data_IF_244013455094
#
_entry.id   IF_244013455094
#
_cell.length_a   1.000
_cell.length_b   1.000
_cell.length_c   1.000
_cell.angle_alpha   90.00
_cell.angle_beta   90.00
_cell.angle_gamma   90.00
#
_symmetry.space_group_name_H-M   'P 1'
#
loop_
_entity.id
_entity.type
_entity.pdbx_description
1 polymer ?
#
# COMPACT_ATOMS: atom_id res chain seq x y z
N UNK A 1 -18.50 -15.85 -3.35
CA UNK A 1 -18.55 -15.33 -2.54
C UNK A 1 -17.98 -13.98 -2.33
N UNK A 2 -19.19 -13.35 -2.22
CA UNK A 2 -18.61 -11.29 -2.83
C UNK A 2 -17.79 -11.49 -1.60
N UNK A 3 -15.97 -10.71 -1.12
CA UNK A 3 -15.34 -10.27 -0.19
C UNK A 3 -16.18 -9.03 0.07
N UNK A 4 -16.34 -9.03 1.57
CA UNK A 4 -16.98 -7.80 2.06
C UNK A 4 -15.55 -6.70 1.69
N UNK A 5 -16.60 -5.71 1.14
CA UNK A 5 -15.67 -4.64 0.44
C UNK A 5 -16.34 -3.82 1.63
N UNK A 6 -15.38 -3.16 2.13
CA UNK A 6 -15.52 -2.07 3.58
C UNK A 6 -15.37 -0.76 2.56
N UNK A 7 -16.00 0.36 2.63
CA UNK A 7 -15.84 0.84 2.04
C UNK A 7 -16.57 2.53 3.26
N UNK A 8 -15.82 3.56 2.93
CA UNK A 8 -15.73 4.63 4.06
C UNK A 8 -16.13 5.64 3.38
N UNK A 9 -17.21 6.45 4.55
CA UNK A 9 -17.83 7.89 3.45
C UNK A 9 -16.15 9.10 4.32
N UNK A 10 -15.94 9.72 3.17
CA UNK A 10 -14.97 10.39 3.57
C UNK A 10 -15.89 11.63 3.57
N UNK A 11 -16.65 12.02 2.55
CA UNK A 11 -17.32 13.38 2.57
C UNK A 11 -18.85 12.66 1.82
N UNK A 12 -20.03 13.90 2.99
CA UNK A 12 -21.31 13.39 2.29
C UNK A 12 -21.75 15.21 2.82
N UNK A 13 -22.15 15.05 1.29
CA UNK A 13 -22.86 17.17 1.34
C UNK A 13 -24.38 16.31 0.79
N UNK A 14 -25.51 16.94 1.39
CA UNK A 14 -26.64 15.94 1.31
C UNK A 14 -27.45 16.89 -0.07
N UNK A 15 -26.95 17.59 -0.61
CA UNK A 15 -27.21 18.03 -2.01
C UNK A 15 -26.64 17.47 -3.33
N UNK A 16 -25.17 17.37 -2.89
CA UNK A 16 -23.63 16.88 -4.07
C UNK A 16 -23.34 15.30 -4.04
N UNK A 17 -23.82 14.87 -3.29
CA UNK A 17 -23.76 13.43 -3.28
C UNK A 17 -22.79 13.42 -2.08
N UNK A 18 -22.61 11.74 -2.39
CA UNK A 18 -21.49 10.88 -1.16
C UNK A 18 -20.24 10.71 -1.65
N UNK A 19 -18.89 10.67 -1.23
CA UNK A 19 -17.87 10.37 -1.77
C UNK A 19 -17.23 8.78 -0.48
N UNK A 20 -16.88 7.69 -1.22
CA UNK A 20 -16.71 6.60 -1.00
C UNK A 20 -15.66 5.83 -1.28
N UNK A 21 -14.69 5.95 -0.69
CA UNK A 21 -13.40 5.06 -1.11
C UNK A 21 -13.46 3.30 0.09
N UNK A 22 -12.98 2.41 -0.49
CA UNK A 22 -13.10 0.88 -0.12
C UNK A 22 -11.36 0.73 0.38
N UNK A 23 -11.41 0.16 0.98
CA UNK A 23 -10.15 -0.24 1.46
C UNK A 23 -9.16 -1.00 1.02
N UNK A 24 -9.63 -1.37 -0.51
CA UNK A 24 -8.59 -1.94 -1.35
C UNK A 24 -7.95 -0.79 -2.40
N UNK A 25 -8.92 0.40 -2.24
CA UNK A 25 -8.15 1.42 -2.95
C UNK A 25 -6.78 2.26 -1.91
N UNK A 26 -7.14 2.11 -0.83
CA UNK A 26 -5.85 2.64 0.22
C UNK A 26 -4.91 1.64 -0.21
N UNK A 27 -5.27 0.36 -0.09
CA UNK A 27 -4.35 -0.66 0.01
C UNK A 27 -3.16 -0.09 -1.49
N UNK A 28 -4.11 -0.11 -2.66
CA UNK A 28 -3.32 0.38 -3.70
C UNK A 28 -2.54 1.31 -3.63
N UNK A 29 -2.94 2.66 -3.46
CA UNK A 29 -2.33 3.56 -2.95
C UNK A 29 -0.74 3.32 -1.96
N UNK A 30 -1.14 2.54 -0.85
CA UNK A 30 0.14 2.50 0.08
C UNK A 30 1.20 1.52 -0.50
N UNK A 31 0.91 0.38 -1.31
CA UNK A 31 1.84 -0.33 -2.55
C UNK A 31 2.12 0.36 -3.20
N UNK A 32 1.80 1.38 -3.91
CA UNK A 32 2.12 2.09 -5.47
C UNK A 32 3.13 2.86 -4.55
N UNK A 33 2.95 3.93 -3.39
CA UNK A 33 3.70 4.62 -2.87
C UNK A 33 5.15 3.81 -2.17
N UNK A 34 5.20 2.94 -1.53
CA UNK A 34 6.16 1.82 -1.29
C UNK A 34 7.12 1.78 -2.24
N UNK A 35 6.19 1.14 -3.39
CA UNK A 35 7.37 0.45 -4.53
C UNK A 35 8.01 1.83 -5.70
N UNK A 36 7.56 2.97 -4.95
CA UNK A 36 8.52 4.11 -6.04
C UNK A 36 9.49 4.40 -4.74
N UNK A 37 9.81 4.20 -3.63
CA UNK A 37 10.85 4.48 -2.80
C UNK A 37 11.99 3.85 -3.02
N UNK A 38 13.06 4.69 -3.62
CA UNK A 38 14.74 4.04 -3.93
C UNK A 38 15.11 2.69 -2.85
N UNK A 39 15.24 1.80 -3.18
CA UNK A 39 16.11 0.59 -2.59
C UNK A 39 14.55 -0.31 -2.20
N UNK A 40 13.35 0.24 -2.37
CA UNK A 40 12.65 -0.92 -2.41
C UNK A 40 12.74 -1.59 -3.93
N UNK A 41 12.13 -2.84 -3.80
CA UNK A 41 12.69 -3.79 -4.98
C UNK A 41 11.24 -3.84 -5.42
N UNK A 42 10.68 -4.56 -4.66
CA UNK A 42 9.04 -5.36 -4.80
C UNK A 42 8.38 -5.58 -3.35
N UNK A 43 7.20 -6.13 -3.57
CA UNK A 43 6.52 -6.39 -2.18
C UNK A 43 6.49 -7.46 -1.76
N UNK A 44 6.16 -8.22 -0.49
CA UNK A 44 6.12 -9.63 -0.55
C UNK A 44 4.50 -10.08 -0.48
N UNK A 45 4.79 -10.92 -1.68
CA UNK A 45 3.68 -11.76 -2.45
C UNK A 45 3.28 -11.19 -3.64
N UNK A 46 3.81 -9.93 -3.88
CA UNK A 46 3.45 -8.92 -4.61
C UNK A 46 3.46 -9.98 -6.42
N UNK A 47 2.70 -10.21 -7.20
CA UNK A 47 2.50 -10.52 -8.75
C UNK A 47 3.30 -9.88 -9.54
N UNK A 48 4.14 -10.30 -10.29
CA UNK A 48 4.96 -9.22 -11.29
C UNK A 48 3.92 -8.88 -12.38
N UNK A 49 4.34 -7.76 -12.81
CA UNK A 49 3.12 -7.02 -13.80
C UNK A 49 2.82 -8.25 -14.94
N UNK A 50 3.48 -9.08 -14.95
CA UNK A 50 3.74 -10.28 -16.58
C UNK A 50 2.29 -10.81 -15.84
N UNK A 51 1.94 -11.36 -14.54
CA UNK A 51 1.05 -12.31 -14.34
C UNK A 51 -0.35 -11.50 -14.34
N UNK A 52 -0.49 -10.47 -14.12
CA UNK A 52 -1.64 -9.31 -13.86
C UNK A 52 -2.29 -9.77 -15.36
N UNK A 53 -1.85 -9.55 -16.20
CA UNK A 53 -1.93 -9.15 -17.89
C UNK A 53 -2.50 -10.84 -18.62
N UNK A 54 -2.10 -11.62 -17.53
CA UNK A 54 -2.51 -13.23 -18.07
C UNK A 54 -3.53 -14.15 -16.91
N UNK A 55 -3.60 -13.82 -15.91
CA UNK A 55 -4.96 -14.12 -14.49
C UNK A 55 -5.93 -13.26 -13.96
N UNK A 56 -6.93 -12.80 -14.30
CA UNK A 56 -7.92 -12.27 -13.72
C UNK A 56 -7.98 -12.29 -12.12
N UNK A 57 -6.80 -11.85 -11.80
CA UNK A 57 -6.15 -11.81 -9.88
C UNK A 57 -6.64 -10.50 -9.70
N UNK A 58 -7.70 -10.78 -8.74
CA UNK A 58 -8.27 -9.24 -8.02
C UNK A 58 -7.46 -8.82 -6.62
N UNK A 59 -6.47 -9.17 -6.55
CA UNK A 59 -5.53 -8.97 -5.45
C UNK A 59 -3.95 -8.35 -5.83
N UNK A 60 -4.22 -6.80 -5.63
CA UNK A 60 -3.10 -5.77 -6.08
C UNK A 60 -2.44 -5.66 -4.60
N UNK A 61 -3.25 -6.17 -3.80
CA UNK A 61 -2.89 -5.99 -2.26
C UNK A 61 -2.27 -6.65 -1.46
N UNK A 62 -1.65 -7.55 -2.22
CA UNK A 62 -1.03 -8.88 -1.36
C UNK A 62 0.61 -7.92 -0.98
N UNK A 63 0.89 -8.12 0.44
CA UNK A 63 1.93 -7.67 0.87
C UNK A 63 1.73 -6.19 1.78
N UNK A 64 0.17 -6.12 1.61
CA UNK A 64 -0.23 -4.82 2.24
C UNK A 64 -1.52 -4.87 3.12
N UNK A 65 -1.63 -4.38 4.56
CA UNK A 65 -2.61 -4.80 5.21
C UNK A 65 -3.04 -3.77 5.55
N UNK A 66 -4.21 -3.27 5.42
CA UNK A 66 -4.91 -1.59 5.75
C UNK A 66 -6.23 -2.26 6.54
N UNK A 67 -6.13 -1.62 8.12
CA UNK A 67 -7.38 -1.56 8.47
C UNK A 67 -7.54 -0.08 8.75
N UNK A 68 -9.09 0.35 8.83
CA UNK A 68 -9.64 1.61 8.50
C UNK A 68 -10.65 2.04 9.31
N UNK A 69 -10.31 2.64 10.73
CA UNK A 69 -11.30 2.83 12.21
C UNK A 69 -11.72 4.43 12.56
N UNK A 70 -13.17 4.97 11.55
CA UNK A 70 -13.24 5.95 11.93
C UNK A 70 -12.47 7.00 11.56
N UNK A 71 -11.47 6.76 10.18
CA UNK A 71 -11.18 7.96 9.40
C UNK A 71 -9.80 7.77 9.46
N UNK A 72 -9.42 6.81 10.60
CA UNK A 72 -7.81 6.60 10.84
C UNK A 72 -7.68 5.19 10.42
N UNK A 73 -6.65 5.19 9.62
CA UNK A 73 -5.54 4.13 8.83
C UNK A 73 -4.64 3.48 9.64
N UNK A 74 -4.69 2.57 9.60
CA UNK A 74 -3.01 1.66 9.62
C UNK A 74 -3.13 0.79 8.68
N UNK A 75 -1.09 0.96 8.74
CA UNK A 75 -0.77 0.09 6.99
C UNK A 75 -0.04 -0.73 8.21
N UNK A 76 -0.17 -2.35 7.15
CA UNK A 76 0.97 -3.15 7.52
C UNK A 76 1.71 -3.56 6.05
N UNK A 77 3.27 -3.01 6.02
CA UNK A 77 3.58 -3.04 4.42
C UNK A 77 4.61 -4.34 4.99
N UNK A 78 4.99 -5.38 3.78
CA UNK A 78 5.79 -6.17 3.68
C UNK A 78 6.23 -6.37 2.15
N UNK A 79 8.01 -5.73 2.52
CA UNK A 79 8.69 -5.52 1.29
C UNK A 79 10.03 -6.15 1.60
N UNK A 80 10.71 -6.24 0.09
CA UNK A 80 11.74 -7.23 -0.01
C UNK A 80 12.79 -5.71 -0.92
N UNK A 81 13.76 -5.42 -0.03
CA UNK A 81 14.53 -4.82 0.08
C UNK A 81 16.10 -4.94 -0.85
N UNK A 82 16.55 -4.02 -1.61
CA UNK A 82 17.04 -4.23 -2.73
C UNK A 82 18.76 -4.48 -1.82
N UNK A 83 19.51 -5.10 -2.13
CA UNK A 83 20.99 -5.81 -1.64
C UNK A 83 21.59 -4.09 -1.28
N UNK A 84 22.45 -3.07 -0.81
CA UNK A 84 23.29 -2.21 -0.48
C UNK A 84 22.77 -1.24 -0.20
N UNK A 85 21.51 -0.93 -0.12
CA UNK A 85 20.48 0.18 0.33
C UNK A 85 20.35 0.05 2.22
N UNK A 86 20.45 1.07 2.79
CA UNK A 86 20.07 0.98 4.76
C UNK A 86 18.60 0.93 4.82
N UNK A 87 18.20 -0.06 5.66
CA UNK A 87 17.09 -0.89 5.56
C UNK A 87 16.18 0.06 6.70
N UNK A 88 17.06 1.05 7.45
CA UNK A 88 16.33 2.01 8.13
C UNK A 88 15.77 3.35 8.00
N UNK A 89 17.08 3.69 6.67
CA UNK A 89 16.90 4.98 6.31
C UNK A 89 15.69 4.77 5.04
N UNK A 90 15.66 3.24 4.36
CA UNK A 90 14.49 3.00 2.91
C UNK A 90 13.16 2.53 3.64
N UNK A 91 13.05 2.21 4.58
CA UNK A 91 11.85 2.01 5.56
C UNK A 91 11.23 3.21 6.41
N UNK A 92 11.83 4.24 6.48
CA UNK A 92 11.62 5.17 6.81
C UNK A 92 11.40 5.99 5.99
N UNK A 93 11.75 6.22 4.77
CA UNK A 93 11.46 6.90 3.67
C UNK A 93 10.27 6.24 2.91
N UNK A 94 9.58 4.77 2.73
CA UNK A 94 8.27 4.08 3.02
C UNK A 94 7.41 4.93 3.68
N UNK A 95 7.77 5.05 4.95
CA UNK A 95 6.50 4.91 6.17
C UNK A 95 6.34 7.05 5.92
N UNK A 96 7.39 7.72 5.38
CA UNK A 96 7.06 9.09 5.15
C UNK A 96 6.40 9.21 3.93
N UNK A 97 6.32 8.52 2.78
CA UNK A 97 5.81 8.17 1.36
C UNK A 97 4.79 7.92 1.30
N UNK A 98 4.00 6.67 2.18
CA UNK A 98 3.18 6.09 2.35
C UNK A 98 1.82 6.61 2.82
N UNK A 99 2.04 7.25 3.65
CA UNK A 99 1.65 8.63 5.32
C UNK A 99 1.11 9.53 4.28
N UNK A 100 2.05 10.27 3.44
CA UNK A 100 1.76 11.20 2.65
C UNK A 100 0.85 11.25 1.53
N UNK A 101 1.22 9.98 0.91
CA UNK A 101 0.01 9.32 -0.30
C UNK A 101 -1.06 9.21 0.74
N UNK A 102 -1.40 8.57 1.33
CA UNK A 102 -2.89 8.20 1.76
C UNK A 102 -3.35 9.83 2.37
N UNK A 103 -2.59 10.24 2.77
CA UNK A 103 -3.51 11.45 3.83
C UNK A 103 -3.62 12.64 2.87
N UNK A 104 -2.97 12.51 1.76
CA UNK A 104 -2.88 13.44 0.25
C UNK A 104 -4.28 13.21 -0.74
N UNK A 105 -4.61 12.36 -0.64
CA UNK A 105 -5.20 11.57 -1.86
C UNK A 105 -6.72 11.14 -1.24
N UNK A 106 -6.56 10.81 -0.19
CA UNK A 106 -8.09 10.09 0.41
C UNK A 106 -8.59 11.20 1.84
N UNK A 107 -7.21 11.91 2.10
CA UNK A 107 -8.12 13.05 3.50
C UNK A 107 -8.37 11.88 4.39
N UNK A 108 -8.17 10.79 4.70
CA UNK A 108 -7.60 10.22 5.83
C UNK A 108 -6.70 10.58 6.33
N UNK A 109 -6.64 10.15 7.57
CA UNK A 109 -5.86 9.91 8.64
C UNK A 109 -4.57 8.79 8.96
N UNK A 110 -3.70 8.94 8.83
CA UNK A 110 -2.62 7.86 8.88
C UNK A 110 -1.99 7.69 10.51
N UNK A 111 -2.53 6.90 11.29
CA UNK A 111 -1.81 6.35 12.56
C UNK A 111 -0.56 5.93 12.51
N UNK A 112 -0.63 4.76 12.05
CA UNK A 112 0.66 4.04 11.75
C UNK A 112 0.84 3.16 10.86
N UNK A 113 2.46 3.25 10.01
CA UNK A 113 2.93 2.66 9.28
C UNK A 113 3.75 1.53 9.41
N UNK A 114 3.32 0.29 9.95
CA UNK A 114 4.30 -0.94 9.65
C UNK A 114 4.73 -1.48 8.59
N UNK A 115 5.93 -1.54 8.88
CA UNK A 115 7.20 -2.28 7.61
C UNK A 115 7.80 -3.26 8.05
N UNK A 116 7.38 -4.40 7.38
CA UNK A 116 8.65 -5.56 7.80
C UNK A 116 9.01 -5.72 6.27
N UNK A 117 10.61 -5.98 6.54
CA UNK A 117 11.02 -7.16 5.84
C UNK A 117 10.74 -8.38 5.55
N UNK A 118 10.54 -8.75 4.34
CA UNK A 118 10.70 -10.18 3.50
C UNK A 118 11.64 -10.73 3.24
N UNK A 119 12.33 -10.21 2.60
CA UNK A 119 13.84 -10.95 1.93
C UNK A 119 14.45 -9.69 1.52
N UNK A 120 15.78 -9.59 1.40
CA UNK A 120 16.60 -8.76 0.32
C UNK A 120 17.07 -9.25 -0.66
N UNK A 121 16.83 -9.02 -1.62
CA UNK A 121 16.95 -9.08 -3.54
C UNK A 121 18.59 -8.22 -3.80
N UNK A 122 19.29 -9.67 -4.19
CA UNK A 122 20.54 -9.16 -4.65
C UNK A 122 20.59 -9.43 -6.41
N UNK A 123 20.39 -8.05 -6.76
CA UNK A 123 20.53 -7.92 -8.78
C UNK A 123 21.54 -9.06 -8.97
N UNK A 124 20.77 -10.28 -9.62
CA UNK A 124 21.06 -11.06 -10.40
C UNK A 124 22.45 -10.50 -11.40
N UNK A 125 23.58 -10.60 -11.35
CA UNK A 125 24.46 -10.08 -12.66
C UNK A 125 23.51 -10.99 -13.55
N UNK A 126 23.07 -10.35 -15.13
CA UNK A 126 23.39 -11.66 -15.55
C UNK A 126 24.29 -11.91 -16.56
#
# INVERSE_FOLDING_TARGET
MAEDRNVYKIHDNGSLGEVQIADEVVAIIAGLAATEVEGVDSMAGNITNELVGKLGMKNLSKGVKVDVLENVVCVDLALNIKYGYNILETSKTVQERVKAAIENMTGLTVSDVNVRIASVEIEKTK
#
